data_IF_664057274761
#
_entry.id   IF_664057274761
#
_cell.length_a   1.000
_cell.length_b   1.000
_cell.length_c   1.000
_cell.angle_alpha   90.00
_cell.angle_beta   90.00
_cell.angle_gamma   90.00
#
_symmetry.space_group_name_H-M   'P 1'
#
loop_
_entity.id
_entity.type
_entity.pdbx_description
1 polymer ?
#
# COMPACT_ATOMS: atom_id res chain seq x y z
N UNK A 1 -6.81 -6.26 14.87
CA UNK A 1 -6.29 -6.19 13.68
C UNK A 1 -5.95 -4.17 13.61
N UNK A 2 -5.02 -4.00 12.39
CA UNK A 2 -4.67 -3.01 12.31
C UNK A 2 -4.95 -2.55 10.36
N UNK A 3 -5.13 -1.29 10.63
CA UNK A 3 -5.63 -1.06 8.98
C UNK A 3 -4.30 -0.05 8.21
N UNK A 4 -3.62 -0.63 7.33
CA UNK A 4 -2.75 0.25 7.30
C UNK A 4 -2.88 1.06 5.52
N UNK A 5 -3.15 2.19 5.36
CA UNK A 5 -3.62 3.23 4.39
C UNK A 5 -2.55 3.67 3.81
N UNK A 6 -2.37 3.31 2.48
CA UNK A 6 -1.32 4.22 2.13
C UNK A 6 -1.61 4.86 0.59
N UNK A 7 -1.39 6.03 0.06
CA UNK A 7 -1.96 7.01 -0.44
C UNK A 7 -0.77 7.17 -1.60
N UNK A 8 -1.00 7.14 -2.93
CA UNK A 8 -0.29 6.90 -3.80
C UNK A 8 -0.47 8.27 -4.93
N UNK A 9 0.61 9.23 -5.16
CA UNK A 9 0.60 9.88 -5.88
C UNK A 9 1.80 9.47 -7.20
N UNK A 10 0.86 9.17 -8.20
CA UNK A 10 1.23 8.58 -9.53
C UNK A 10 0.96 9.53 -10.22
N UNK A 11 2.24 9.76 -11.05
CA UNK A 11 2.44 10.55 -12.30
C UNK A 11 1.55 10.39 -13.39
N UNK A 12 0.59 10.73 -14.42
CA UNK A 12 0.08 10.53 -15.60
C UNK A 12 1.01 9.91 -16.63
N UNK A 13 0.47 8.94 -16.85
CA UNK A 13 1.59 8.15 -17.98
C UNK A 13 2.53 6.95 -17.13
N UNK A 14 2.54 7.39 -15.58
CA UNK A 14 3.48 5.88 -15.56
C UNK A 14 2.41 5.16 -14.56
N UNK A 15 1.03 4.63 -14.57
CA UNK A 15 0.31 4.18 -13.58
C UNK A 15 0.64 2.63 -13.87
N UNK A 16 0.96 2.01 -15.11
CA UNK A 16 1.27 0.90 -15.48
C UNK A 16 2.96 0.31 -14.95
N UNK A 17 3.81 1.13 -14.94
CA UNK A 17 4.66 0.97 -14.74
C UNK A 17 4.89 1.06 -12.94
N UNK A 18 4.04 2.27 -11.79
CA UNK A 18 3.80 1.66 -10.62
C UNK A 18 3.26 0.56 -10.16
N UNK A 19 2.01 -0.02 -10.99
CA UNK A 19 1.59 -1.23 -10.97
C UNK A 19 2.46 -2.10 -10.83
N UNK A 20 3.33 -2.06 -11.72
CA UNK A 20 4.01 -3.79 -11.53
C UNK A 20 4.84 -4.02 -11.22
N UNK A 21 5.49 -2.36 -10.42
CA UNK A 21 6.53 -2.27 -9.15
C UNK A 21 5.57 -2.99 -8.07
N UNK A 22 4.59 -2.44 -7.86
CA UNK A 22 3.02 -2.98 -6.78
C UNK A 22 3.17 -4.21 -6.25
N UNK A 23 3.20 -4.87 -7.76
CA UNK A 23 2.41 -6.31 -7.89
C UNK A 23 4.00 -7.15 -7.05
N UNK A 24 5.03 -6.94 -7.23
CA UNK A 24 6.46 -7.08 -6.66
C UNK A 24 6.41 -7.42 -5.17
N UNK A 25 5.88 -5.61 -4.53
CA UNK A 25 5.73 -5.56 -3.40
C UNK A 25 4.98 -6.15 -2.57
N UNK A 26 4.00 -6.06 -3.35
CA UNK A 26 3.12 -6.85 -2.59
C UNK A 26 2.81 -8.56 -2.46
N UNK A 27 3.53 -9.41 -4.13
CA UNK A 27 3.77 -10.78 -3.04
C UNK A 27 4.78 -10.93 -1.99
N UNK A 28 5.74 -10.05 -1.76
CA UNK A 28 6.86 -10.06 -1.11
C UNK A 28 5.68 -9.86 0.21
N UNK A 29 4.97 -8.83 0.13
CA UNK A 29 4.64 -8.55 1.54
C UNK A 29 3.43 -9.48 2.26
N UNK A 30 2.79 -10.21 0.92
CA UNK A 30 1.54 -10.99 1.36
C UNK A 30 2.03 -12.65 2.16
N UNK A 31 3.13 -12.58 2.06
CA UNK A 31 3.96 -14.03 2.20
C UNK A 31 4.60 -13.82 3.68
N UNK A 32 4.56 -12.53 3.81
CA UNK A 32 5.05 -11.79 5.94
C UNK A 32 3.89 -12.89 6.62
N UNK A 33 4.40 -12.85 8.26
CA UNK A 33 3.52 -12.99 9.00
C UNK A 33 2.66 -12.10 9.39
N UNK A 34 1.60 -12.31 9.72
CA UNK A 34 0.36 -11.52 10.31
C UNK A 34 -0.60 -10.70 8.68
N UNK A 35 -0.22 -10.83 7.43
CA UNK A 35 -0.56 -10.21 6.61
C UNK A 35 -2.13 -10.78 6.61
N UNK A 36 -3.11 -10.20 6.46
CA UNK A 36 -4.32 -10.51 6.72
C UNK A 36 -4.90 -10.46 4.82
N UNK A 37 -4.95 -9.44 4.46
CA UNK A 37 -5.45 -9.04 3.08
C UNK A 37 -5.19 -7.40 2.54
N UNK A 38 -5.64 -7.19 1.36
CA UNK A 38 -5.55 -6.41 1.00
C UNK A 38 -6.53 -5.74 -0.03
N UNK A 39 -6.39 -4.13 0.01
CA UNK A 39 -7.70 -3.88 -1.67
C UNK A 39 -6.49 -2.76 -2.22
N UNK A 40 -6.36 -2.67 -3.73
CA UNK A 40 -5.71 -1.30 -3.90
C UNK A 40 -6.82 -1.46 -4.58
N UNK A 41 -6.73 0.35 -4.97
CA UNK A 41 -8.47 1.12 -5.14
C UNK A 41 -7.38 2.24 -6.49
N UNK A 42 -8.13 2.42 -7.39
CA UNK A 42 -7.45 3.82 -8.15
C UNK A 42 -8.73 4.31 -8.00
N UNK A 43 -8.18 5.67 -8.07
CA UNK A 43 -9.43 6.48 -8.37
C UNK A 43 -9.97 7.04 -9.46
N UNK A 44 -11.07 6.88 -9.63
CA UNK A 44 -12.13 7.29 -10.54
C UNK A 44 -12.15 8.70 -11.11
N UNK A 45 -11.69 9.71 -10.09
CA UNK A 45 -11.63 11.19 -10.73
C UNK A 45 -10.13 11.67 -11.64
N UNK A 46 -10.12 12.01 -12.38
CA UNK A 46 -9.00 12.24 -12.92
C UNK A 46 -7.86 12.99 -12.62
N UNK A 47 -8.25 13.84 -11.99
CA UNK A 47 -7.42 15.13 -10.67
C UNK A 47 -7.14 14.84 -9.66
N UNK A 48 -7.51 13.52 -9.44
CA UNK A 48 -7.22 12.98 -7.98
C UNK A 48 -5.57 13.50 -7.66
N UNK A 49 -5.56 13.67 -5.99
CA UNK A 49 -4.20 13.82 -5.95
C UNK A 49 -3.69 12.73 -5.16
N UNK A 50 -4.40 11.69 -4.86
CA UNK A 50 -3.88 10.05 -5.00
C UNK A 50 -4.44 9.46 -5.94
N UNK A 51 -3.78 8.79 -7.04
CA UNK A 51 -4.56 7.94 -7.70
C UNK A 51 -4.68 6.58 -7.44
N UNK A 52 -3.86 6.40 -6.42
CA UNK A 52 -3.86 5.00 -5.51
C UNK A 52 -4.14 4.70 -4.37
N UNK A 53 -4.72 4.04 -3.83
CA UNK A 53 -4.75 3.96 -2.37
C UNK A 53 -5.00 2.33 -2.07
N UNK A 54 -3.86 1.95 -1.47
CA UNK A 54 -4.04 0.80 -1.09
C UNK A 54 -4.53 0.53 0.36
N UNK A 55 -5.20 -0.36 1.10
CA UNK A 55 -6.17 -0.59 2.14
C UNK A 55 -5.45 -2.01 2.21
N UNK A 56 -4.39 -2.17 3.55
CA UNK A 56 -4.21 -3.71 4.06
C UNK A 56 -4.26 -3.72 5.07
N UNK A 57 -4.99 -5.03 5.46
CA UNK A 57 -4.98 -5.84 6.96
C UNK A 57 -4.15 -6.08 7.30
N UNK A 58 -3.74 -5.85 8.66
CA UNK A 58 -2.37 -6.71 9.63
C UNK A 58 -3.11 -7.24 10.91
N UNK A 59 -2.69 -8.25 11.17
CA UNK A 59 -3.11 -8.68 12.46
C UNK A 59 -2.93 -7.96 13.72
N UNK A 60 -1.56 -7.25 13.44
CA UNK A 60 -1.41 -6.48 14.74
C UNK A 60 -0.09 -5.33 14.30
N UNK A 61 -0.10 -4.25 14.93
CA UNK A 61 0.95 -2.85 14.82
C UNK A 61 2.35 -3.65 14.25
N UNK A 62 2.39 -4.43 15.68
CA UNK A 62 4.00 -5.12 15.58
C UNK A 62 4.30 -5.68 14.23
N UNK A 63 3.46 -6.63 13.78
CA UNK A 63 3.83 -7.43 12.49
C UNK A 63 3.52 -6.89 11.39
N UNK A 64 3.03 -5.63 11.40
CA UNK A 64 3.22 -4.39 10.43
C UNK A 64 4.24 -3.70 9.92
N UNK A 65 5.19 -3.77 11.38
CA UNK A 65 6.00 -2.97 11.53
C UNK A 65 6.96 -4.22 11.19
N UNK A 66 7.33 -5.01 11.46
CA UNK A 66 8.14 -6.27 11.52
C UNK A 66 8.37 -6.43 10.02
N UNK A 67 7.39 -6.66 9.22
CA UNK A 67 7.08 -6.91 7.76
C UNK A 67 7.95 -5.95 6.84
N UNK A 68 8.07 -4.86 7.49
CA UNK A 68 8.32 -3.42 6.68
C UNK A 68 10.12 -3.44 6.78
N UNK A 69 10.79 -4.19 6.40
CA UNK A 69 12.14 -4.70 6.77
C UNK A 69 12.91 -4.53 5.20
N UNK A 70 14.34 -4.82 5.35
CA UNK A 70 15.40 -4.07 5.01
C UNK A 70 14.94 -5.01 2.99
N UNK A 71 14.13 -6.20 3.16
CA UNK A 71 14.02 -6.00 1.40
C UNK A 71 12.50 -5.83 1.10
N UNK A 72 11.46 -4.98 2.22
CA UNK A 72 11.09 -4.21 1.62
C UNK A 72 11.21 -3.23 0.91
N UNK A 73 12.75 -2.67 2.17
CA UNK A 73 13.08 -1.01 1.46
C UNK A 73 13.86 -1.05 0.24
N UNK A 74 14.28 -2.59 -0.09
CA UNK A 74 15.00 -2.57 -1.42
C UNK A 74 14.03 -2.67 -2.19
N UNK A 75 12.55 -3.61 -2.35
CA UNK A 75 11.90 -3.17 -3.53
C UNK A 75 11.30 -1.86 -3.78
N UNK A 76 11.12 -0.95 -2.40
CA UNK A 76 10.55 0.16 -3.00
C UNK A 76 11.56 1.13 -3.42
N UNK A 77 13.37 0.74 -3.83
CA UNK A 77 14.21 2.12 -4.57
C UNK A 77 13.97 1.54 -5.47
N UNK A 78 13.47 0.22 -6.36
CA UNK A 78 13.13 -0.03 -7.61
C UNK A 78 12.68 1.51 -8.25
N UNK A 79 13.06 1.75 -9.27
CA UNK A 79 12.92 3.30 -10.37
C UNK A 79 11.33 3.49 -10.79
N UNK A 80 10.71 2.18 -10.69
CA UNK A 80 8.84 2.22 -10.57
C UNK A 80 8.25 2.90 -9.53
N UNK A 81 9.28 2.93 -8.47
CA UNK A 81 8.43 2.80 -7.26
C UNK A 81 9.09 4.41 -6.67
N UNK A 82 9.99 4.62 -6.80
CA UNK A 82 10.95 5.45 -6.10
C UNK A 82 10.73 7.16 -6.40
N UNK A 83 10.34 7.15 -7.73
CA UNK A 83 9.47 8.45 -8.05
C UNK A 83 8.58 8.52 -7.61
N UNK A 84 7.56 7.64 -6.84
CA UNK A 84 6.12 7.73 -6.67
C UNK A 84 6.06 8.17 -4.86
N UNK A 85 5.46 9.51 -4.92
CA UNK A 85 5.30 9.94 -3.63
C UNK A 85 4.44 9.25 -2.92
N UNK A 86 4.39 8.11 -1.58
CA UNK A 86 3.47 7.68 -0.58
C UNK A 86 3.52 8.14 0.40
N UNK A 87 2.08 8.11 0.73
CA UNK A 87 1.99 8.59 2.40
C UNK A 87 0.68 7.51 3.40
N UNK A 88 1.96 6.87 3.41
CA UNK A 88 1.23 5.98 4.58
C UNK A 88 0.70 5.84 5.92
N UNK A 89 -0.24 5.27 6.83
CA UNK A 89 0.01 5.68 7.92
C UNK A 89 -1.10 4.60 8.81
N UNK A 90 -0.84 4.03 10.18
CA UNK A 90 -1.72 3.04 10.79
C UNK A 90 -2.92 3.37 11.19
N UNK A 91 -4.08 2.81 10.97
CA UNK A 91 -5.38 3.12 11.46
C UNK A 91 -6.12 2.00 12.43
N UNK A 92 -6.76 2.75 13.22
CA UNK A 92 -7.79 1.13 13.79
C UNK A 92 -9.17 1.78 13.71
N UNK A 93 -9.90 0.32 13.55
CA UNK A 93 -11.50 0.91 13.27
C UNK A 93 -11.80 1.50 14.87
N UNK A 94 -12.79 2.36 14.52
CA UNK A 94 -13.53 3.18 15.47
C UNK A 94 -14.90 3.65 15.22
N UNK A 95 -15.32 2.80 14.11
CA UNK A 95 -16.49 2.96 13.81
C UNK A 95 -17.27 2.15 12.88
N UNK A 96 -17.96 1.10 13.06
CA UNK A 96 -18.36 0.40 11.71
C UNK A 96 -19.82 0.00 11.51
N UNK A 97 -20.63 -0.04 10.83
CA UNK A 97 -21.77 -0.41 10.32
C UNK A 97 -21.87 -0.70 8.95
N UNK A 98 -23.04 -1.57 8.93
CA UNK A 98 -23.59 -2.46 7.74
C UNK A 98 -25.28 -1.58 7.41
N UNK A 99 -25.60 -1.44 6.21
CA UNK A 99 -27.12 -1.90 5.95
C UNK A 99 -27.34 -2.18 6.23
#
# INVERSE_FOLDING_TARGET
MVTLINCFEVPAGREEEFFAGYRKVNAYMRAKKGYVSNKMHRSLARDATFRFVNVVQWESREACEAAHDAGFRELIAQPALSSVRSTPALYEVVHEATA
#
